data_IF_624656151145
#
_entry.id   IF_624656151145
#
_cell.length_a   1.000
_cell.length_b   1.000
_cell.length_c   1.000
_cell.angle_alpha   90.00
_cell.angle_beta   90.00
_cell.angle_gamma   90.00
#
_symmetry.space_group_name_H-M   'P 1'
#
loop_
_entity.id
_entity.type
_entity.pdbx_description
1 polymer ?
#
# COMPACT_ATOMS: atom_id res chain seq x y z
N UNK A 1 65.44 -74.50 -26.51
CA UNK A 1 64.21 -74.09 -26.91
C UNK A 1 63.82 -73.76 -25.52
N UNK A 2 63.53 -72.69 -24.70
CA UNK A 2 62.95 -72.26 -23.70
C UNK A 2 61.90 -71.34 -23.57
N UNK A 3 60.44 -72.26 -22.99
CA UNK A 3 59.59 -71.68 -23.13
C UNK A 3 58.59 -71.52 -21.25
N UNK A 4 59.58 -70.44 -20.59
CA UNK A 4 59.46 -69.80 -19.27
C UNK A 4 57.91 -69.66 -18.99
N UNK A 5 56.60 -69.84 -18.96
CA UNK A 5 55.45 -69.03 -18.52
C UNK A 5 55.41 -67.73 -17.91
N UNK A 6 54.87 -67.03 -18.14
CA UNK A 6 54.45 -65.30 -17.84
C UNK A 6 53.91 -65.57 -16.02
N UNK A 7 54.65 -64.79 -15.26
CA UNK A 7 54.03 -64.83 -14.03
C UNK A 7 52.18 -64.08 -13.89
N UNK A 8 51.77 -64.40 -12.87
CA UNK A 8 50.67 -63.76 -12.86
C UNK A 8 50.67 -61.96 -12.32
N UNK A 9 49.90 -61.32 -12.64
CA UNK A 9 50.12 -60.13 -12.50
C UNK A 9 49.85 -59.29 -11.12
N UNK A 10 51.06 -59.19 -10.47
CA UNK A 10 50.90 -58.64 -8.86
C UNK A 10 50.27 -57.53 -8.91
N UNK A 11 48.92 -57.63 -8.03
CA UNK A 11 48.18 -55.98 -7.61
C UNK A 11 49.00 -54.99 -6.56
N UNK A 12 49.13 -54.21 -7.60
CA UNK A 12 50.05 -53.04 -6.98
C UNK A 12 49.08 -52.36 -5.72
N UNK A 13 49.24 -52.80 -4.42
CA UNK A 13 48.76 -51.77 -3.48
C UNK A 13 49.91 -50.21 -3.66
N UNK A 14 49.34 -49.41 -3.62
CA UNK A 14 49.92 -48.43 -3.39
C UNK A 14 49.86 -47.62 -2.14
N UNK A 15 50.68 -48.31 -1.17
CA UNK A 15 50.93 -47.59 0.22
C UNK A 15 51.29 -46.25 0.23
N UNK A 16 50.82 -45.22 1.09
CA UNK A 16 51.94 -43.70 1.09
C UNK A 16 52.68 -43.69 0.97
N UNK A 17 53.67 -43.24 0.99
CA UNK A 17 55.18 -43.32 1.37
C UNK A 17 55.33 -42.13 2.34
N UNK A 18 54.33 -41.26 2.96
CA UNK A 18 54.31 -41.15 4.23
C UNK A 18 53.63 -41.09 5.33
N UNK A 19 53.90 -41.43 6.47
CA UNK A 19 53.42 -41.75 7.53
C UNK A 19 52.72 -40.85 7.84
N UNK A 20 51.09 -40.80 7.69
CA UNK A 20 50.14 -39.97 8.01
C UNK A 20 50.33 -40.01 9.41
N UNK A 21 50.89 -39.25 10.69
CA UNK A 21 50.72 -39.16 11.75
C UNK A 21 50.05 -38.18 12.13
N UNK A 22 48.42 -38.36 12.64
CA UNK A 22 47.87 -37.62 13.13
C UNK A 22 48.34 -37.17 14.28
N UNK A 23 47.92 -35.91 14.97
CA UNK A 23 48.15 -35.48 16.13
C UNK A 23 47.54 -36.23 16.94
N UNK A 24 48.16 -36.25 18.32
CA UNK A 24 47.57 -37.03 19.98
C UNK A 24 46.54 -36.00 19.82
N UNK A 25 46.19 -35.34 19.90
CA UNK A 25 45.48 -34.06 20.09
C UNK A 25 44.27 -34.14 19.00
N UNK A 26 44.32 -34.38 17.75
CA UNK A 26 43.34 -34.27 16.84
C UNK A 26 42.46 -36.05 17.04
N UNK A 27 43.55 -36.78 17.57
CA UNK A 27 42.87 -38.10 17.56
C UNK A 27 41.71 -38.11 18.97
N UNK A 28 42.28 -37.63 20.06
CA UNK A 28 42.03 -36.81 21.30
C UNK A 28 40.17 -36.22 20.97
N UNK A 29 40.41 -35.13 20.04
CA UNK A 29 39.30 -34.64 19.64
C UNK A 29 38.21 -35.19 18.95
N UNK A 30 38.89 -35.96 17.78
CA UNK A 30 37.92 -36.72 17.46
C UNK A 30 37.57 -37.78 18.60
N UNK A 31 37.92 -38.47 19.29
CA UNK A 31 37.25 -39.87 20.11
C UNK A 31 36.46 -38.79 21.27
N UNK A 32 36.94 -37.58 21.65
CA UNK A 32 35.94 -36.72 22.65
C UNK A 32 34.91 -36.22 22.33
N UNK A 33 34.97 -35.79 20.45
CA UNK A 33 33.87 -35.38 19.58
C UNK A 33 32.46 -35.95 19.53
N UNK A 34 31.95 -36.49 21.56
CA UNK A 34 30.53 -37.00 21.06
C UNK A 34 29.80 -36.45 20.29
N UNK A 35 29.72 -35.07 19.52
CA UNK A 35 28.64 -34.76 18.63
C UNK A 35 29.27 -34.81 17.30
N UNK A 36 28.29 -35.51 16.42
CA UNK A 36 28.46 -35.40 14.90
C UNK A 36 28.22 -34.41 14.32
N UNK A 37 28.24 -34.40 13.18
CA UNK A 37 28.20 -32.89 12.10
C UNK A 37 26.55 -32.61 12.33
N UNK A 38 25.79 -33.52 12.37
CA UNK A 38 24.38 -33.45 12.13
C UNK A 38 24.00 -32.77 13.65
N UNK A 39 24.30 -32.88 15.07
CA UNK A 39 24.12 -32.18 16.41
C UNK A 39 24.75 -31.03 16.05
N UNK A 40 25.50 -30.81 15.78
CA UNK A 40 26.42 -29.57 15.90
C UNK A 40 25.36 -29.06 14.50
N UNK A 41 24.83 -28.71 13.47
CA UNK A 41 23.99 -27.83 12.80
C UNK A 41 22.97 -28.10 13.62
N UNK A 42 22.01 -29.00 14.22
CA UNK A 42 21.00 -28.77 15.27
C UNK A 42 21.18 -27.33 16.28
N UNK A 43 22.36 -27.62 16.63
CA UNK A 43 22.31 -26.71 17.95
C UNK A 43 22.43 -25.02 17.36
N UNK A 44 23.53 -25.05 16.52
CA UNK A 44 23.32 -23.74 15.46
C UNK A 44 22.34 -23.20 15.17
N UNK A 45 21.40 -24.37 14.22
CA UNK A 45 20.24 -23.84 13.62
C UNK A 45 19.32 -23.20 15.16
N UNK A 46 19.16 -24.15 16.46
CA UNK A 46 18.34 -23.48 17.46
C UNK A 46 19.26 -22.26 17.93
N UNK A 47 20.24 -21.96 18.14
CA UNK A 47 20.83 -20.96 18.52
C UNK A 47 20.04 -19.65 17.90
N UNK A 48 20.55 -20.07 16.83
CA UNK A 48 19.90 -19.24 15.80
C UNK A 48 18.47 -18.46 15.71
N UNK A 49 17.68 -19.86 15.76
CA UNK A 49 15.96 -19.23 16.27
C UNK A 49 15.96 -18.63 17.43
N UNK A 50 17.01 -19.03 18.19
CA UNK A 50 16.62 -18.21 19.78
C UNK A 50 17.16 -16.32 19.66
N UNK A 51 18.12 -16.38 18.77
CA UNK A 51 18.50 -14.66 18.63
C UNK A 51 17.46 -14.35 17.56
N UNK A 52 16.86 -15.02 16.46
CA UNK A 52 15.83 -14.16 15.85
C UNK A 52 14.48 -14.17 16.71
N UNK A 53 14.48 -15.03 17.58
CA UNK A 53 13.22 -14.69 18.66
C UNK A 53 13.34 -13.41 19.19
N UNK A 54 14.56 -13.52 20.66
CA UNK A 54 14.84 -12.08 20.78
C UNK A 54 14.72 -10.68 20.14
N UNK A 55 15.09 -10.86 18.80
CA UNK A 55 15.33 -9.51 18.12
C UNK A 55 14.16 -8.91 17.38
N UNK A 56 12.95 -9.97 17.42
CA UNK A 56 11.88 -9.87 16.76
C UNK A 56 11.13 -9.28 18.26
N UNK A 57 11.21 -9.82 19.82
CA UNK A 57 10.91 -9.69 20.62
C UNK A 57 10.82 -7.50 20.76
N UNK A 58 12.12 -7.43 20.87
CA UNK A 58 13.00 -6.34 20.60
C UNK A 58 11.99 -5.28 19.55
N UNK A 59 12.01 -6.07 18.94
CA UNK A 59 11.38 -4.87 17.20
C UNK A 59 9.68 -4.77 17.57
N UNK A 60 8.94 -5.79 17.89
CA UNK A 60 7.64 -5.36 18.59
C UNK A 60 7.91 -4.36 19.57
N UNK A 61 8.61 -4.30 20.69
CA UNK A 61 8.25 -3.21 21.69
C UNK A 61 8.81 -2.27 21.49
N UNK A 62 9.67 -1.82 20.71
CA UNK A 62 10.00 -0.70 19.61
C UNK A 62 9.11 -0.21 18.70
N UNK A 63 8.31 -0.74 18.32
CA UNK A 63 7.27 -0.54 17.22
C UNK A 63 5.68 -0.05 18.08
N UNK A 64 5.47 -0.57 19.28
CA UNK A 64 4.58 -0.69 20.08
C UNK A 64 5.05 0.85 20.58
N UNK A 65 6.40 1.43 21.32
CA UNK A 65 6.67 2.78 21.66
C UNK A 65 6.67 3.94 20.77
N UNK A 66 7.01 3.46 19.40
CA UNK A 66 6.87 4.29 17.96
C UNK A 66 5.43 4.49 17.78
N UNK A 67 4.70 3.84 17.85
CA UNK A 67 3.21 3.54 17.38
C UNK A 67 2.52 4.57 18.71
N UNK A 68 2.57 3.90 19.94
CA UNK A 68 2.28 4.92 21.27
C UNK A 68 2.43 6.49 20.76
N UNK A 69 4.30 6.29 20.75
CA UNK A 69 4.28 7.72 20.29
C UNK A 69 4.21 8.42 19.00
N UNK A 70 3.50 7.86 18.28
CA UNK A 70 3.15 8.38 16.67
C UNK A 70 1.61 9.04 17.38
N UNK A 71 0.69 8.00 18.07
CA UNK A 71 -0.51 8.58 18.34
C UNK A 71 -0.43 9.66 18.80
N UNK A 72 -0.22 9.48 19.96
CA UNK A 72 -0.08 10.75 21.22
C UNK A 72 0.43 11.86 20.30
N UNK A 73 1.61 11.82 19.44
CA UNK A 73 2.11 13.16 18.51
C UNK A 73 0.49 13.39 17.52
N UNK A 74 -0.28 13.11 17.14
CA UNK A 74 -0.82 12.70 16.05
C UNK A 74 -2.41 13.13 16.93
N UNK A 75 -2.60 12.84 18.00
CA UNK A 75 -3.47 13.00 18.92
C UNK A 75 -3.78 14.43 19.49
N UNK A 76 -1.84 14.47 19.66
CA UNK A 76 -1.91 16.24 20.47
C UNK A 76 -1.74 17.04 18.79
N UNK A 77 -1.12 16.59 18.01
CA UNK A 77 -1.37 17.24 16.56
C UNK A 77 -2.41 17.77 15.80
N UNK A 78 -3.58 16.96 15.98
CA UNK A 78 -5.15 16.92 15.93
C UNK A 78 -6.05 18.17 16.66
N UNK A 79 -5.57 18.08 17.67
CA UNK A 79 -5.63 19.25 19.05
C UNK A 79 -5.09 20.81 18.48
N UNK A 80 -3.51 20.96 18.54
CA UNK A 80 -2.69 21.63 17.97
C UNK A 80 -2.66 22.46 16.69
N UNK A 81 -3.08 21.17 15.80
CA UNK A 81 -2.69 21.87 14.19
C UNK A 81 -4.16 22.02 13.49
N UNK A 82 -5.61 22.16 14.32
CA UNK A 82 -6.65 22.79 14.26
C UNK A 82 -6.60 23.99 14.81
N UNK A 83 -5.78 24.67 15.10
CA UNK A 83 -5.60 25.93 15.75
C UNK A 83 -4.64 26.99 14.41
N UNK A 84 -5.02 26.84 13.35
CA UNK A 84 -5.39 27.91 12.66
C UNK A 84 -6.45 29.02 13.44
N UNK A 85 -6.52 29.58 14.38
CA UNK A 85 -7.26 30.69 15.13
C UNK A 85 -8.25 30.47 14.62
N UNK A 86 -9.53 29.16 15.04
CA UNK A 86 -10.84 30.07 14.60
C UNK A 86 -11.39 31.11 15.80
N UNK A 87 -10.63 32.14 15.65
CA UNK A 87 -10.94 33.57 16.42
C UNK A 87 -12.31 33.82 15.88
N UNK A 88 -13.19 33.97 16.99
CA UNK A 88 -14.44 34.80 16.69
C UNK A 88 -14.38 35.50 15.31
N UNK A 89 -13.24 36.61 14.95
CA UNK A 89 -12.88 37.29 13.98
C UNK A 89 -13.06 36.83 12.57
N UNK A 90 -11.75 35.52 12.69
CA UNK A 90 -11.83 35.00 11.45
C UNK A 90 -13.37 34.02 11.33
N UNK A 91 -14.03 33.87 11.47
CA UNK A 91 -15.33 33.40 11.38
C UNK A 91 -16.12 34.30 11.08
N UNK A 92 -15.79 35.72 11.45
CA UNK A 92 -16.91 36.38 10.97
C UNK A 92 -16.70 37.00 9.65
N UNK A 93 -15.38 36.75 9.32
CA UNK A 93 -14.53 37.29 8.30
C UNK A 93 -15.38 35.89 7.23
N UNK A 94 -15.43 34.62 7.11
CA UNK A 94 -15.40 33.74 6.50
C UNK A 94 -17.24 33.89 6.37
N UNK A 95 -17.64 33.98 7.22
CA UNK A 95 -19.64 34.33 7.54
C UNK A 95 -19.71 35.08 6.22
N UNK A 96 -18.55 36.72 6.91
CA UNK A 96 -19.01 38.19 5.55
C UNK A 96 -18.95 37.86 4.37
N UNK A 97 -17.62 36.90 3.93
CA UNK A 97 -17.25 36.44 2.55
C UNK A 97 -18.52 35.65 1.71
N UNK A 98 -18.94 34.47 2.99
CA UNK A 98 -20.14 33.77 1.88
C UNK A 98 -21.11 34.48 1.85
N UNK A 99 -21.69 35.52 2.74
CA UNK A 99 -23.04 36.45 2.45
C UNK A 99 -22.51 36.78 0.68
N UNK A 100 -21.53 37.46 0.94
CA UNK A 100 -21.28 38.54 -0.19
C UNK A 100 -21.29 37.62 -1.27
N UNK A 101 -20.84 36.35 -1.05
CA UNK A 101 -20.78 35.62 -2.12
C UNK A 101 -22.32 35.07 -2.97
N UNK A 102 -22.93 34.81 -1.75
CA UNK A 102 -24.48 34.60 -2.10
C UNK A 102 -25.45 35.71 -2.39
N UNK A 103 -25.19 37.01 -2.10
CA UNK A 103 -25.87 38.06 -2.60
C UNK A 103 -25.26 38.32 -4.10
N UNK A 104 -23.73 38.03 -4.53
CA UNK A 104 -23.29 37.44 -5.96
C UNK A 104 -24.33 36.76 -7.51
N UNK A 105 -24.98 36.12 -5.95
CA UNK A 105 -24.66 34.36 -6.68
C UNK A 105 -26.77 35.13 -7.05
N UNK A 106 -27.50 35.14 -5.65
CA UNK A 106 -28.51 36.25 -5.90
C UNK A 106 -28.54 37.10 -7.01
N UNK A 107 -27.97 38.21 -7.25
CA UNK A 107 -27.51 39.27 -8.07
C UNK A 107 -27.79 38.36 -9.85
N UNK A 108 -26.80 37.51 -9.82
CA UNK A 108 -26.86 36.54 -11.07
C UNK A 108 -28.19 35.67 -11.35
N UNK A 109 -28.45 35.46 -10.33
CA UNK A 109 -29.98 34.06 -10.49
C UNK A 109 -31.27 35.30 -10.73
N UNK A 110 -31.14 36.69 -10.29
CA UNK A 110 -32.34 37.73 -10.32
C UNK A 110 -32.18 38.68 -11.64
N UNK A 111 -31.01 38.38 -12.24
CA UNK A 111 -30.32 38.76 -13.99
C UNK A 111 -31.76 37.77 -14.43
N UNK A 112 -32.76 38.17 -14.57
CA UNK A 112 -34.01 37.30 -14.74
C UNK A 112 -34.06 37.03 -16.08
N UNK A 113 -33.04 36.96 -17.17
CA UNK A 113 -33.40 36.94 -18.51
C UNK A 113 -32.96 35.39 -18.59
N UNK A 114 -32.40 34.36 -18.60
CA UNK A 114 -32.40 32.85 -18.31
C UNK A 114 -33.03 32.19 -17.67
N UNK A 115 -33.76 32.60 -16.41
CA UNK A 115 -34.10 32.07 -15.83
C UNK A 115 -35.90 32.18 -16.76
N UNK A 116 -35.88 33.21 -16.99
CA UNK A 116 -37.62 33.38 -17.38
C UNK A 116 -37.48 32.48 -19.11
N UNK A 117 -36.43 32.78 -19.69
CA UNK A 117 -36.28 31.78 -21.05
C UNK A 117 -36.26 30.88 -20.59
N UNK A 118 -35.08 29.83 -19.70
CA UNK A 118 -35.39 27.84 -19.12
C UNK A 118 -37.06 28.19 -18.82
N UNK A 119 -37.45 29.01 -18.30
CA UNK A 119 -38.85 28.48 -17.86
C UNK A 119 -40.23 28.46 -19.09
N UNK A 120 -39.80 29.81 -20.19
CA UNK A 120 -40.95 29.40 -21.14
C UNK A 120 -40.36 28.21 -22.11
N UNK A 121 -39.39 27.74 -22.07
CA UNK A 121 -39.29 27.14 -23.16
C UNK A 121 -39.25 25.58 -21.99
N UNK A 122 -39.43 25.42 -20.86
CA UNK A 122 -39.61 24.21 -20.04
C UNK A 122 -41.32 23.87 -19.96
N UNK A 123 -42.30 25.01 -20.26
CA UNK A 123 -43.48 24.82 -20.85
C UNK A 123 -44.00 24.71 -21.92
N UNK A 124 -42.95 24.84 -22.87
CA UNK A 124 -42.96 25.07 -23.98
C UNK A 124 -42.58 22.95 -24.34
N UNK A 125 -42.44 22.44 -24.03
CA UNK A 125 -41.77 21.03 -24.01
C UNK A 125 -42.75 19.90 -23.39
N UNK A 126 -43.35 20.59 -22.22
CA UNK A 126 -44.44 19.93 -21.36
C UNK A 126 -45.98 20.12 -22.43
N UNK A 127 -45.90 21.42 -22.75
CA UNK A 127 -47.11 21.34 -23.70
C UNK A 127 -46.98 20.42 -24.57
N UNK A 128 -46.16 20.72 -25.56
CA UNK A 128 -46.17 19.69 -26.70
C UNK A 128 -45.99 18.00 -26.31
N UNK A 129 -45.70 17.58 -25.28
CA UNK A 129 -45.56 16.45 -24.77
C UNK A 129 -47.31 16.04 -24.31
N UNK A 130 -48.02 16.81 -24.18
CA UNK A 130 -48.92 16.94 -23.28
C UNK A 130 -50.14 16.96 -24.56
N UNK A 131 -49.62 17.48 -25.61
CA UNK A 131 -50.55 17.43 -27.01
C UNK A 131 -50.36 16.42 -27.81
N UNK A 132 -48.59 15.84 -27.55
CA UNK A 132 -49.08 14.34 -28.25
C UNK A 132 -48.80 13.11 -27.45
N UNK A 133 -49.74 13.59 -26.21
CA UNK A 133 -49.94 12.10 -25.55
C UNK A 133 -50.75 10.92 -26.10
N UNK A 134 -50.07 9.64 -26.21
CA UNK A 134 -50.34 8.60 -26.76
C UNK A 134 -49.96 8.71 -28.69
N UNK A 135 -48.60 9.61 -28.77
CA UNK A 135 -48.74 9.41 -29.89
C UNK A 135 -46.40 9.38 -30.01
N UNK A 136 -46.21 8.80 -30.83
CA UNK A 136 -44.46 8.78 -30.92
C UNK A 136 -43.78 10.34 -30.61
N UNK A 137 -42.96 10.23 -29.79
CA UNK A 137 -42.65 11.90 -29.62
C UNK A 137 -41.79 12.29 -30.58
N UNK A 138 -43.12 13.40 -31.32
CA UNK A 138 -42.57 14.56 -32.00
C UNK A 138 -42.01 16.29 -31.51
N UNK A 139 -41.48 16.30 -30.23
CA UNK A 139 -41.11 17.29 -29.47
C UNK A 139 -39.72 17.54 -29.75
N UNK A 140 -38.97 17.66 -30.80
CA UNK A 140 -37.59 17.47 -31.15
C UNK A 140 -37.11 18.94 -30.83
N UNK A 141 -37.44 19.68 -31.65
CA UNK A 141 -37.35 21.17 -32.17
C UNK A 141 -37.10 21.30 -30.29
N UNK A 142 -38.11 21.28 -29.60
CA UNK A 142 -38.60 22.23 -28.18
C UNK A 142 -37.16 21.72 -27.16
N UNK A 143 -37.18 20.36 -27.27
CA UNK A 143 -35.71 19.87 -26.24
C UNK A 143 -34.75 20.30 -27.02
N UNK A 144 -34.18 20.41 -28.29
CA UNK A 144 -32.85 21.35 -28.78
C UNK A 144 -33.02 22.57 -28.44
N UNK A 145 -34.12 23.50 -28.84
CA UNK A 145 -33.81 24.94 -27.68
C UNK A 145 -33.29 24.88 -26.27
N UNK A 146 -34.08 24.23 -25.85
CA UNK A 146 -33.66 24.04 -24.31
C UNK A 146 -32.37 23.09 -24.21
N UNK A 147 -32.42 22.66 -25.05
CA UNK A 147 -30.55 22.32 -25.14
C UNK A 147 -29.51 23.06 -25.05
N UNK A 148 -29.66 23.50 -25.86
CA UNK A 148 -28.74 24.81 -26.73
C UNK A 148 -28.99 25.78 -25.62
N UNK A 149 -29.92 26.34 -24.68
CA UNK A 149 -29.74 27.02 -23.87
C UNK A 149 -29.24 26.72 -22.41
N UNK A 150 -29.33 24.92 -22.05
CA UNK A 150 -28.39 24.95 -20.63
C UNK A 150 -27.36 24.14 -20.70
N UNK A 151 -27.22 23.17 -21.84
CA UNK A 151 -26.27 23.20 -22.12
C UNK A 151 -24.63 22.91 -22.77
N UNK A 152 -25.33 24.71 -23.54
CA UNK A 152 -24.36 24.83 -24.46
C UNK A 152 -23.41 26.21 -23.83
N UNK A 153 -22.74 25.65 -22.39
CA UNK A 153 -21.96 26.60 -22.03
C UNK A 153 -20.83 25.49 -21.11
#
# INVERSE_FOLDING_TARGET
MGSQTSKPAETRVFTPQSQVDFTSTLLAQLENATEIDYTRQQLADKYLEQRVSEKLVQLEEETLKKFENKLNTSLLAENLGKENEISSHSLSDKVDALKQRLAKLEQSHTSGTVSDATDKLQKAIVQCLVDNKGKPLNCYEEIQAFKKLTWGQ
#
